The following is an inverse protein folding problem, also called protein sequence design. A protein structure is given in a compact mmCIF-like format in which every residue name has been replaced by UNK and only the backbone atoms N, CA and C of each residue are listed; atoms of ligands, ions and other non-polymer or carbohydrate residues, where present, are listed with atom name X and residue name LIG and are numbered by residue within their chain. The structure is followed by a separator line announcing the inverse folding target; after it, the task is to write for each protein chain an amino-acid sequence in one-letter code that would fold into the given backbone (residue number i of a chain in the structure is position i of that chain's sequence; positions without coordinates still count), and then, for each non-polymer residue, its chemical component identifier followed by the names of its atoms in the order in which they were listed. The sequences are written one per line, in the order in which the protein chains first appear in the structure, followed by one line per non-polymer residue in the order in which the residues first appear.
data_IF_531283511320
#
_entry.id   IF_531283511320
#
_cell.length_a   1.000
_cell.length_b   1.000
_cell.length_c   1.000
_cell.angle_alpha   90.00
_cell.angle_beta   90.00
_cell.angle_gamma   90.00
#
_symmetry.space_group_name_H-M   'P 1'
#
loop_
_entity.id
_entity.type
_entity.pdbx_description
1 polymer ?
#
# COMPACT_ATOMS: atom_id res chain seq x y z
N UNK A 1 -56.47 -9.62 85.48
CA UNK A 1 -55.69 -10.81 84.45
C UNK A 1 -54.81 -10.44 83.48
N UNK A 2 -53.85 -10.35 83.75
CA UNK A 2 -52.46 -9.68 83.12
C UNK A 2 -51.64 -11.04 83.04
N UNK A 3 -51.46 -11.17 81.09
CA UNK A 3 -50.74 -12.93 81.48
C UNK A 3 -49.46 -13.02 81.24
N UNK A 4 -48.59 -11.74 82.03
CA UNK A 4 -47.36 -11.95 82.52
C UNK A 4 -46.38 -12.82 81.59
N UNK A 5 -46.69 -12.28 80.35
CA UNK A 5 -45.63 -12.82 79.29
C UNK A 5 -44.83 -11.09 79.14
N UNK A 6 -43.32 -11.54 79.76
CA UNK A 6 -42.57 -10.15 79.40
C UNK A 6 -42.27 -10.63 78.22
N UNK A 7 -42.77 -10.04 77.08
CA UNK A 7 -41.98 -10.02 75.28
C UNK A 7 -41.03 -9.04 76.36
N UNK A 8 -39.45 -10.15 76.66
CA UNK A 8 -38.54 -8.76 76.06
C UNK A 8 -38.74 -8.43 74.31
N UNK A 9 -38.71 -7.25 74.22
CA UNK A 9 -39.20 -6.20 73.14
C UNK A 9 -37.24 -6.79 72.50
N UNK A 10 -37.45 -7.90 71.33
CA UNK A 10 -36.29 -8.52 70.56
C UNK A 10 -36.11 -7.27 69.59
N UNK A 11 -35.30 -6.33 70.13
CA UNK A 11 -34.54 -5.70 68.78
C UNK A 11 -33.85 -5.99 68.33
N UNK A 12 -33.92 -6.11 66.62
CA UNK A 12 -33.17 -6.45 65.60
C UNK A 12 -32.05 -5.69 65.69
N UNK A 13 -30.70 -5.76 65.72
CA UNK A 13 -29.89 -4.64 65.05
C UNK A 13 -28.67 -5.40 65.28
N UNK A 14 -27.10 -4.55 65.01
CA UNK A 14 -26.05 -5.13 65.42
C UNK A 14 -25.65 -4.74 66.52
N UNK A 15 -25.52 -6.09 67.38
CA UNK A 15 -25.02 -6.01 68.47
C UNK A 15 -23.35 -6.05 68.83
N UNK A 16 -22.56 -6.18 67.56
CA UNK A 16 -20.86 -5.90 67.56
C UNK A 16 -20.59 -4.52 67.96
N UNK A 17 -19.98 -4.55 69.53
CA UNK A 17 -19.01 -2.78 69.36
C UNK A 17 -18.25 -2.33 68.87
N UNK A 18 -17.96 -3.11 67.44
CA UNK A 18 -16.75 -2.57 66.65
C UNK A 18 -17.35 -2.62 65.53
N UNK A 19 -18.45 -2.66 65.19
CA UNK A 19 -19.52 -2.46 63.69
C UNK A 19 -19.50 -1.04 63.37
N UNK A 20 -19.85 -0.36 62.43
CA UNK A 20 -19.85 0.71 62.43
C UNK A 20 -21.79 1.19 62.35
N UNK A 21 -22.35 0.00 62.73
CA UNK A 21 -23.82 0.48 62.79
C UNK A 21 -24.39 -0.66 64.24
N UNK A 22 -23.33 -0.60 65.05
CA UNK A 22 -24.04 -1.13 65.90
C UNK A 22 -24.71 -0.35 66.85
N UNK A 23 -25.55 -1.04 67.57
CA UNK A 23 -27.16 -0.52 68.14
C UNK A 23 -26.83 -1.13 69.67
N UNK A 24 -26.60 -0.75 70.44
CA UNK A 24 -26.46 -0.52 72.11
C UNK A 24 -27.65 -0.61 72.57
N UNK A 25 -29.06 -0.70 71.77
CA UNK A 25 -29.93 -1.04 72.01
C UNK A 25 -30.79 -2.24 71.62
N UNK A 26 -30.29 -3.13 70.22
CA UNK A 26 -29.95 -4.13 70.28
C UNK A 26 -29.74 -5.23 71.19
N UNK A 27 -31.05 -6.39 71.36
CA UNK A 27 -30.64 -7.29 71.87
C UNK A 27 -30.66 -8.75 71.71
N UNK A 28 -30.71 -8.80 70.31
CA UNK A 28 -30.44 -9.80 69.45
C UNK A 28 -29.80 -9.77 67.43
N UNK A 29 -28.66 -9.69 67.51
CA UNK A 29 -28.09 -9.46 66.20
C UNK A 29 -28.88 -10.28 65.25
N UNK A 30 -29.13 -9.34 64.02
CA UNK A 30 -29.49 -9.75 62.88
C UNK A 30 -29.10 -10.46 62.07
N UNK A 31 -27.79 -10.14 61.92
CA UNK A 31 -26.79 -10.59 60.95
C UNK A 31 -26.61 -9.35 59.94
N UNK A 32 -26.90 -7.83 60.40
CA UNK A 32 -26.53 -5.98 59.47
C UNK A 32 -25.19 -5.72 60.10
N UNK A 33 -24.73 -6.45 61.05
CA UNK A 33 -23.59 -5.71 61.62
C UNK A 33 -22.33 -5.70 60.10
N UNK A 34 -22.03 -4.27 60.51
CA UNK A 34 -20.82 -3.75 59.11
C UNK A 34 -19.74 -3.44 59.80
N UNK A 35 -18.75 -4.41 59.46
CA UNK A 35 -16.84 -4.38 60.08
C UNK A 35 -16.44 -4.14 59.16
N UNK A 36 -15.76 -2.59 59.02
CA UNK A 36 -14.63 -2.71 58.21
C UNK A 36 -13.65 -3.02 58.91
N UNK A 37 -12.89 -3.50 57.60
CA UNK A 37 -11.18 -4.02 57.51
C UNK A 37 -10.45 -4.85 56.33
N UNK A 38 -9.59 -4.97 56.20
CA UNK A 38 -8.99 -5.73 54.98
C UNK A 38 -9.67 -7.32 54.88
N UNK A 39 -10.12 -7.46 53.85
CA UNK A 39 -10.84 -8.87 53.37
C UNK A 39 -10.35 -9.60 52.99
N UNK A 40 -9.07 -9.55 52.55
CA UNK A 40 -7.99 -10.55 51.64
C UNK A 40 -7.33 -11.22 52.76
N UNK A 41 -7.26 -12.49 52.72
CA UNK A 41 -6.54 -13.41 53.26
C UNK A 41 -5.33 -13.16 53.18
N UNK A 42 -4.52 -13.14 51.92
CA UNK A 42 -3.17 -13.36 52.12
C UNK A 42 -2.56 -11.63 52.60
N UNK A 43 -3.37 -11.04 52.97
CA UNK A 43 -2.80 -10.35 53.88
C UNK A 43 -2.41 -10.01 55.12
N UNK A 44 -1.65 -9.33 55.45
CA UNK A 44 -0.85 -9.32 57.11
C UNK A 44 -1.98 -8.94 58.07
N UNK A 45 -2.77 -7.83 57.77
CA UNK A 45 -4.42 -7.37 58.31
C UNK A 45 -4.76 -7.47 57.98
N UNK A 46 -5.45 -8.69 57.60
CA UNK A 46 -6.63 -10.12 57.61
C UNK A 46 -7.85 -9.78 58.26
N UNK A 47 -8.86 -8.96 58.23
CA UNK A 47 -9.70 -9.36 59.26
C UNK A 47 -10.85 -10.35 58.89
N UNK A 48 -11.07 -11.72 59.58
CA UNK A 48 -11.78 -12.25 58.77
C UNK A 48 -13.35 -12.40 59.72
N UNK A 49 -13.47 -11.37 60.65
CA UNK A 49 -14.51 -10.66 60.24
C UNK A 49 -15.33 -9.52 59.66
N UNK A 50 -14.57 -8.81 58.60
CA UNK A 50 -14.95 -7.91 57.83
C UNK A 50 -15.71 -8.54 57.20
N UNK A 51 -16.64 -7.57 56.50
CA UNK A 51 -17.68 -7.72 55.72
C UNK A 51 -17.35 -6.40 54.22
N UNK A 52 -16.97 -5.32 54.95
CA UNK A 52 -16.60 -4.12 53.86
C UNK A 52 -15.06 -3.72 54.16
N UNK A 53 -14.64 -3.90 52.92
CA UNK A 53 -13.17 -3.69 52.79
C UNK A 53 -12.89 -2.33 52.86
N UNK A 54 -12.26 -1.77 54.04
CA UNK A 54 -11.67 -0.61 54.38
C UNK A 54 -10.06 -0.17 53.42
N UNK A 55 -9.72 -0.82 52.02
CA UNK A 55 -8.77 -0.74 51.79
C UNK A 55 -7.51 -0.61 52.65
N UNK A 56 -7.70 -1.06 53.61
CA UNK A 56 -5.81 -1.13 54.20
C UNK A 56 -5.23 -2.05 54.86
N UNK A 57 -5.56 -3.00 53.52
CA UNK A 57 -4.68 -4.05 53.48
C UNK A 57 -3.37 -4.10 53.17
N UNK A 58 -2.47 -4.62 53.94
CA UNK A 58 -1.26 -4.60 54.04
C UNK A 58 -0.46 -6.28 53.43
N UNK A 59 -0.17 -6.35 52.33
CA UNK A 59 0.75 -7.02 51.93
C UNK A 59 2.08 -7.23 51.65
N UNK A 60 2.74 -8.86 52.19
CA UNK A 60 4.55 -8.62 51.70
C UNK A 60 4.41 -8.47 50.53
N UNK A 61 5.62 -7.23 50.73
CA UNK A 61 6.19 -6.64 49.29
C UNK A 61 7.32 -6.98 49.19
N UNK A 62 8.19 -8.55 49.24
CA UNK A 62 9.57 -8.30 48.90
C UNK A 62 10.40 -7.58 47.60
N UNK A 63 11.79 -7.27 48.20
CA UNK A 63 12.65 -6.70 47.73
C UNK A 63 13.25 -5.94 48.04
N UNK A 64 14.57 -5.33 47.60
CA UNK A 64 15.54 -4.97 48.68
C UNK A 64 15.44 -3.47 48.74
N UNK A 65 14.91 -3.44 50.37
CA UNK A 65 14.27 -2.72 51.25
C UNK A 65 15.55 -1.34 51.54
N UNK A 66 17.03 -1.46 51.11
CA UNK A 66 18.05 -0.59 51.20
C UNK A 66 18.32 0.30 49.79
N UNK A 67 17.87 1.76 50.31
CA UNK A 67 18.23 2.58 49.07
C UNK A 67 19.84 2.83 49.03
N UNK A 68 20.47 2.39 49.65
CA UNK A 68 21.87 2.08 49.11
C UNK A 68 21.96 0.95 47.76
N UNK A 69 21.32 0.64 47.46
CA UNK A 69 21.70 -0.17 46.58
C UNK A 69 20.70 -0.40 45.27
N UNK A 70 21.38 -0.44 43.98
CA UNK A 70 20.52 -0.22 42.98
C UNK A 70 19.28 -0.97 42.32
N UNK A 71 19.30 -2.00 43.12
CA UNK A 71 17.78 -3.13 43.19
C UNK A 71 17.00 -1.85 43.79
N UNK A 72 17.25 -1.09 45.04
CA UNK A 72 16.34 -0.44 45.54
C UNK A 72 14.56 -0.45 45.25
N UNK A 73 13.72 -0.75 45.93
CA UNK A 73 12.50 -1.27 45.92
C UNK A 73 11.63 -0.47 46.89
N UNK A 74 11.08 1.10 46.74
CA UNK A 74 10.42 1.60 47.69
C UNK A 74 9.50 1.19 47.74
N UNK A 75 8.79 0.26 47.07
CA UNK A 75 7.15 -0.38 47.84
C UNK A 75 7.72 -1.70 48.65
N UNK A 76 8.48 -2.31 48.53
CA UNK A 76 9.46 -3.52 49.18
C UNK A 76 9.17 -2.96 51.08
N UNK A 77 8.73 -4.26 51.60
CA UNK A 77 9.14 -3.81 53.35
C UNK A 77 9.04 -5.26 54.08
N UNK A 78 9.68 -6.03 52.87
CA UNK A 78 10.84 -7.39 53.46
C UNK A 78 11.95 -7.72 52.37
N UNK A 79 13.00 -7.44 53.03
CA UNK A 79 14.37 -7.85 52.31
C UNK A 79 13.93 -9.45 51.99
N UNK A 80 13.99 -9.45 50.89
CA UNK A 80 14.32 -10.97 50.13
C UNK A 80 15.72 -11.52 49.54
N UNK A 81 16.73 -10.89 50.24
CA UNK A 81 18.45 -10.74 49.64
C UNK A 81 18.58 -10.20 48.19
N UNK A 82 17.53 -9.82 47.45
CA UNK A 82 17.57 -8.98 46.03
C UNK A 82 18.80 -7.95 46.20
N UNK A 83 19.27 -7.29 47.38
CA UNK A 83 19.99 -5.94 47.05
C UNK A 83 21.35 -6.53 47.14
N UNK A 84 22.16 -6.30 45.69
CA UNK A 84 23.12 -7.30 45.38
C UNK A 84 23.97 -6.26 45.20
N UNK A 85 24.07 -4.82 44.23
CA UNK A 85 24.76 -4.12 43.95
C UNK A 85 25.10 -2.58 44.75
N UNK A 86 25.69 -2.23 45.53
CA UNK A 86 26.03 -1.10 46.04
C UNK A 86 25.77 -0.03 45.72
N UNK A 87 25.61 1.19 45.60
CA UNK A 87 25.36 2.34 44.41
C UNK A 87 26.88 2.68 44.59
N UNK A 88 27.78 3.28 43.86
CA UNK A 88 28.79 3.81 43.70
C UNK A 88 28.86 4.88 42.58
N UNK A 89 28.44 5.95 43.32
CA UNK A 89 28.40 7.50 42.63
C UNK A 89 29.99 7.96 41.80
N UNK A 90 29.29 8.12 40.88
CA UNK A 90 30.61 9.22 40.01
C UNK A 90 30.18 8.88 38.17
N UNK A 91 31.12 9.45 37.66
CA UNK A 91 31.16 9.81 36.14
C UNK A 91 31.27 8.29 35.25
N UNK A 92 29.96 7.90 34.54
CA UNK A 92 30.08 6.23 33.75
C UNK A 92 30.51 6.68 32.45
N UNK A 93 30.88 7.95 31.55
CA UNK A 93 31.60 8.16 30.69
C UNK A 93 33.19 7.86 30.59
N UNK A 94 32.90 7.21 29.68
CA UNK A 94 34.69 6.36 29.78
C UNK A 94 36.03 7.91 28.76
N UNK A 95 35.18 8.64 27.93
CA UNK A 95 35.81 9.51 27.37
C UNK A 95 35.57 11.24 28.78
N UNK A 96 35.09 11.15 29.71
CA UNK A 96 35.68 11.81 30.76
C UNK A 96 36.50 12.04 31.58
N UNK A 97 37.39 12.91 32.12
CA UNK A 97 38.64 13.13 32.62
C UNK A 97 38.45 12.06 33.78
N UNK A 98 37.40 12.35 34.48
CA UNK A 98 37.22 11.95 35.96
C UNK A 98 35.82 11.00 36.07
N UNK A 99 36.19 10.16 34.43
CA UNK A 99 35.69 8.62 34.19
C UNK A 99 36.02 7.70 35.81
N UNK A 100 34.94 7.25 36.13
CA UNK A 100 35.07 6.38 37.35
C UNK A 100 34.51 5.17 36.96
N UNK A 101 35.63 3.82 36.82
CA UNK A 101 35.07 2.66 36.35
C UNK A 101 34.17 1.49 37.19
N UNK A 102 34.20 1.49 38.58
CA UNK A 102 33.82 1.53 39.77
C UNK A 102 32.64 2.10 39.88
N UNK A 103 31.79 3.19 38.88
CA UNK A 103 30.92 3.77 39.48
C UNK A 103 29.52 3.11 38.69
N UNK A 104 28.58 2.82 39.54
CA UNK A 104 27.17 2.06 38.97
C UNK A 104 26.42 3.36 38.66
N UNK A 105 26.47 4.60 39.50
CA UNK A 105 25.02 5.65 38.96
C UNK A 105 26.05 6.70 38.77
N UNK A 106 25.31 7.02 37.85
CA UNK A 106 25.97 8.40 36.88
C UNK A 106 25.58 9.64 38.20
N UNK A 107 26.12 10.36 38.68
CA UNK A 107 26.32 11.55 39.54
C UNK A 107 25.94 12.66 38.92
N UNK A 108 26.64 12.79 37.86
CA UNK A 108 26.67 14.28 36.78
C UNK A 108 27.95 14.62 37.54
N UNK A 109 29.17 14.12 37.60
CA UNK A 109 30.08 14.51 38.13
C UNK A 109 31.02 14.82 36.72
N UNK A 110 30.57 14.13 35.41
CA UNK A 110 31.30 14.22 34.42
C UNK A 110 32.30 15.48 33.98
N UNK A 111 33.80 15.38 33.71
CA UNK A 111 34.56 16.10 33.16
C UNK A 111 35.09 16.43 32.11
N UNK A 112 34.23 16.79 30.72
CA UNK A 112 34.65 16.89 29.64
C UNK A 112 34.88 17.97 29.23
N UNK A 113 36.70 17.54 28.76
CA UNK A 113 37.64 18.82 27.87
C UNK A 113 36.48 19.07 26.66
N UNK A 114 36.73 20.41 26.50
CA UNK A 114 36.30 21.09 25.05
C UNK A 114 35.74 22.44 25.15
N UNK A 115 35.88 22.58 23.91
CA UNK A 115 35.28 24.03 23.60
C UNK A 115 34.28 24.35 24.44
N UNK A 116 33.55 25.76 25.15
CA UNK A 116 32.01 25.79 25.86
C UNK A 116 32.07 27.03 25.15
N UNK A 117 32.41 27.72 24.26
CA UNK A 117 31.85 29.03 23.61
C UNK A 117 31.18 28.47 22.45
N UNK A 118 29.87 28.53 22.52
CA UNK A 118 28.75 28.59 20.85
C UNK A 118 29.45 29.22 19.74
N UNK A 119 29.96 30.68 19.90
CA UNK A 119 30.33 30.83 18.83
C UNK A 119 32.03 30.26 18.16
N UNK A 120 32.20 29.11 17.92
CA UNK A 120 33.00 28.73 17.76
C UNK A 120 33.13 27.18 17.35
N UNK A 121 33.73 26.74 16.14
CA UNK A 121 33.26 25.63 15.32
C UNK A 121 33.45 24.45 15.97
N UNK A 122 34.40 24.82 17.28
CA UNK A 122 35.16 23.32 18.03
C UNK A 122 33.88 23.30 19.19
N UNK A 123 32.83 24.24 19.09
CA UNK A 123 32.28 24.11 20.37
C UNK A 123 31.15 22.80 20.66
N UNK A 124 31.83 22.42 21.83
CA UNK A 124 31.31 20.89 22.12
C UNK A 124 29.98 21.54 23.38
N UNK A 125 28.64 20.34 23.22
CA UNK A 125 27.73 21.01 23.83
C UNK A 125 28.01 20.18 25.25
N UNK A 126 29.00 18.97 25.43
CA UNK A 126 28.64 18.26 26.18
C UNK A 126 30.43 18.68 27.45
N UNK A 127 30.71 19.63 27.03
CA UNK A 127 32.15 20.02 27.73
C UNK A 127 31.84 21.24 29.16
N UNK A 128 32.68 20.68 29.93
CA UNK A 128 32.20 20.68 31.51
C UNK A 128 33.36 22.21 31.88
N UNK A 129 34.58 21.73 31.00
CA UNK A 129 35.82 22.40 31.59
C UNK A 129 35.86 23.13 30.12
N UNK A 130 36.35 24.26 29.79
CA UNK A 130 37.25 24.84 28.73
C UNK A 130 38.88 24.39 28.60
N UNK A 131 39.43 23.63 27.81
CA UNK A 131 40.53 23.21 27.11
C UNK A 131 41.34 23.98 26.34
N UNK A 132 40.52 25.25 25.59
CA UNK A 132 41.24 25.94 24.89
C UNK A 132 40.82 25.35 23.06
N UNK A 133 40.74 24.44 23.05
CA UNK A 133 39.92 24.30 21.78
C UNK A 133 39.17 25.00 20.91
N UNK A 134 38.92 26.28 21.51
CA UNK A 134 38.02 27.36 20.63
C UNK A 134 38.93 27.86 20.09
N UNK A 135 39.01 27.87 18.58
CA UNK A 135 40.37 27.66 18.03
C UNK A 135 39.73 28.53 16.44
N UNK A 136 38.88 28.43 16.27
CA UNK A 136 37.89 28.82 14.78
C UNK A 136 36.75 29.82 15.21
N UNK A 137 36.68 30.63 14.99
CA UNK A 137 35.10 31.50 15.51
C UNK A 137 34.66 31.40 14.48
N UNK A 138 33.31 31.60 14.59
CA UNK A 138 32.41 31.53 13.79
C UNK A 138 32.03 32.90 13.07
N UNK A 139 31.77 33.12 11.91
CA UNK A 139 32.03 33.76 11.05
C UNK A 139 30.51 33.26 10.38
N UNK A 140 29.03 33.74 10.75
CA UNK A 140 28.26 33.56 10.11
C UNK A 140 27.98 34.44 8.55
N UNK A 141 27.30 33.85 7.61
CA UNK A 141 27.35 34.58 6.09
C UNK A 141 27.32 33.57 4.91
N UNK A 142 26.74 34.22 4.12
CA UNK A 142 26.72 33.68 2.63
C UNK A 142 27.95 32.90 1.99
N UNK A 143 28.48 31.65 1.86
CA UNK A 143 29.71 30.42 1.49
C UNK A 143 29.62 30.81 0.22
N UNK A 144 28.12 30.77 -0.84
CA UNK A 144 28.35 30.70 -1.94
C UNK A 144 28.88 31.71 -2.95
N UNK A 145 29.92 31.56 -3.43
CA UNK A 145 31.03 32.42 -4.53
C UNK A 145 29.53 32.67 -5.83
N UNK A 146 28.94 31.95 -5.99
CA UNK A 146 28.16 32.79 -7.29
C UNK A 146 26.48 33.82 -6.21
N UNK A 147 26.76 33.77 -5.15
CA UNK A 147 25.62 34.16 -4.70
C UNK A 147 26.15 36.06 -4.22
N UNK A 148 24.85 36.48 -4.91
CA UNK A 148 25.51 38.59 -4.57
C UNK A 148 26.14 39.09 -3.23
N UNK A 149 25.73 38.25 -1.93
CA UNK A 149 25.61 38.66 -0.61
C UNK A 149 26.86 37.64 -0.24
N UNK A 150 27.44 37.27 -1.53
CA UNK A 150 29.02 36.22 -0.57
C UNK A 150 29.73 36.81 0.06
N UNK A 151 30.23 36.22 1.25
CA UNK A 151 30.68 36.28 2.42
C UNK A 151 32.35 35.87 2.02
N UNK A 152 33.27 36.12 1.76
CA UNK A 152 34.65 35.55 1.66
C UNK A 152 35.56 35.51 3.21
N UNK A 153 34.90 35.87 4.16
CA UNK A 153 35.10 36.01 5.79
C UNK A 153 33.93 34.97 6.24
N UNK A 154 32.85 34.49 5.80
CA UNK A 154 31.78 33.68 6.46
C UNK A 154 32.27 32.05 6.21
N UNK A 155 32.43 31.74 7.30
CA UNK A 155 33.22 30.09 7.49
C UNK A 155 31.83 28.85 8.15
N UNK A 156 30.80 29.58 8.00
CA UNK A 156 29.42 28.61 7.95
C UNK A 156 28.71 29.72 7.65
N UNK A 157 27.57 28.64 6.80
CA UNK A 157 26.56 29.22 6.03
C UNK A 157 25.43 29.41 6.81
N UNK A 158 24.72 30.43 6.31
CA UNK A 158 23.46 31.31 7.89
C UNK A 158 22.30 31.29 6.98
N UNK A 159 22.10 30.43 5.33
CA UNK A 159 21.48 30.68 4.58
C UNK A 159 21.00 32.16 4.10
N UNK A 160 21.79 32.89 4.31
CA UNK A 160 21.62 34.22 3.54
C UNK A 160 21.91 34.50 2.31
N UNK A 161 22.67 33.42 1.83
CA UNK A 161 22.86 33.66 0.24
C UNK A 161 21.60 33.81 -0.46
N UNK A 162 22.24 35.03 -1.45
CA UNK A 162 21.06 35.68 -2.52
C UNK A 162 21.66 34.76 -3.91
N UNK A 163 20.65 34.13 -4.28
CA UNK A 163 21.47 33.34 -5.51
C UNK A 163 20.50 34.27 -6.69
N UNK A 164 20.07 34.85 -7.79
CA UNK A 164 19.21 35.92 -8.87
C UNK A 164 19.27 34.39 -10.21
N UNK A 165 17.95 34.02 -10.20
CA UNK A 165 17.80 33.42 -11.74
C UNK A 165 16.70 33.41 -11.85
N UNK A 166 16.08 32.22 -12.52
CA UNK A 166 14.44 32.73 -12.66
C UNK A 166 14.22 31.30 -11.34
N UNK A 167 12.92 31.86 -10.36
CA UNK A 167 12.48 31.54 -9.67
C UNK A 167 10.83 30.75 -9.37
N UNK A 168 10.54 30.33 -10.87
CA UNK A 168 9.14 30.43 -11.47
C UNK A 168 9.40 28.49 -11.70
N UNK A 169 8.75 28.03 -10.48
CA UNK A 169 8.56 26.42 -10.78
C UNK A 169 7.17 25.90 -11.03
N UNK A 170 6.02 27.44 -11.61
CA UNK A 170 5.06 26.60 -11.75
C UNK A 170 4.12 26.21 -10.21
N UNK A 171 3.33 25.35 -10.19
CA UNK A 171 2.92 24.43 -9.55
C UNK A 171 3.59 23.74 -8.38
N UNK A 172 5.07 23.27 -8.80
CA UNK A 172 5.61 22.41 -8.40
C UNK A 172 6.30 22.92 -7.03
N UNK A 173 6.84 22.28 -5.56
CA UNK A 173 7.56 22.40 -4.72
C UNK A 173 9.30 22.50 -4.99
N UNK A 174 10.06 24.08 -4.61
CA UNK A 174 11.23 23.84 -4.36
C UNK A 174 11.93 23.39 -2.99
N UNK A 175 12.92 23.40 -3.43
CA UNK A 175 13.65 22.69 -2.09
C UNK A 175 13.35 23.58 -0.46
N UNK A 176 12.54 24.55 -0.58
CA UNK A 176 12.09 25.47 0.38
C UNK A 176 10.76 24.82 0.84
N UNK A 177 10.36 23.95 -0.14
CA UNK A 177 9.02 23.47 -0.02
C UNK A 177 7.35 24.24 -0.70
N UNK A 178 8.03 25.87 -1.72
CA UNK A 178 7.56 26.71 -1.78
C UNK A 178 7.27 26.60 -2.83
N UNK A 179 5.81 26.66 -3.62
CA UNK A 179 5.43 27.35 -4.67
C UNK A 179 5.40 28.61 -5.59
N UNK A 180 5.62 28.60 -6.53
CA UNK A 180 6.36 30.43 -7.23
C UNK A 180 5.95 30.36 -8.84
N UNK A 181 4.68 30.35 -9.19
CA UNK A 181 3.91 30.57 -10.09
C UNK A 181 4.02 32.07 -10.76
N UNK A 182 5.08 32.11 -11.23
CA UNK A 182 5.15 33.54 -10.98
C UNK A 182 4.49 34.39 -12.35
N UNK A 183 4.26 33.73 -13.69
CA UNK A 183 3.32 34.30 -14.54
C UNK A 183 1.54 33.69 -14.11
N UNK A 184 1.42 32.68 -13.97
CA UNK A 184 0.11 32.46 -13.52
C UNK A 184 -0.46 31.20 -14.20
N UNK A 185 0.40 30.48 -14.92
CA UNK A 185 0.17 29.84 -15.73
C UNK A 185 -0.11 28.29 -15.74
N UNK A 186 0.98 28.17 -13.90
CA UNK A 186 0.74 26.80 -13.48
C UNK A 186 2.08 25.75 -13.80
N UNK A 187 3.05 25.85 -15.12
CA UNK A 187 3.93 25.12 -15.40
C UNK A 187 5.12 26.17 -15.10
N UNK A 188 6.64 25.29 -14.75
CA UNK A 188 7.40 25.90 -14.64
C UNK A 188 8.25 26.98 -15.61
N UNK A 189 8.66 27.82 -15.36
CA UNK A 189 9.65 28.62 -16.40
C UNK A 189 10.23 27.90 -16.81
N UNK A 190 10.56 27.93 -18.34
CA UNK A 190 11.93 27.49 -19.44
C UNK A 190 13.43 26.86 -19.20
N UNK A 191 13.48 28.29 -18.18
CA UNK A 191 14.99 28.44 -17.72
C UNK A 191 15.10 28.86 -16.34
N UNK A 192 13.71 27.70 -15.22
CA UNK A 192 13.89 27.51 -14.07
C UNK A 192 15.19 27.34 -13.47
N UNK A 193 15.48 28.23 -12.45
CA UNK A 193 16.96 27.73 -11.92
C UNK A 193 16.94 27.24 -9.97
N UNK A 194 16.67 25.83 -9.98
CA UNK A 194 16.09 25.55 -8.40
C UNK A 194 17.18 25.96 -7.65
N UNK A 195 18.25 26.52 -7.50
CA UNK A 195 19.06 27.35 -6.89
C UNK A 195 18.75 28.91 -6.51
N UNK A 196 17.97 29.17 -7.65
CA UNK A 196 17.66 30.60 -7.53
C UNK A 196 16.83 31.15 -6.23
N UNK A 197 16.55 31.70 -5.76
CA UNK A 197 15.89 32.49 -4.40
C UNK A 197 15.69 33.81 -4.20
N UNK A 198 15.56 34.45 -5.37
CA UNK A 198 15.48 35.51 -5.78
C UNK A 198 14.94 36.10 -7.50
N UNK A 199 13.71 36.39 -8.10
CA UNK A 199 13.87 36.70 -9.36
C UNK A 199 14.39 37.57 -9.65
N UNK A 200 15.49 37.24 -11.05
CA UNK A 200 16.26 38.21 -11.32
C UNK A 200 15.64 39.08 -13.01
N UNK A 201 14.04 38.59 -12.92
CA UNK A 201 13.22 38.43 -14.36
C UNK A 201 13.79 37.80 -15.64
N UNK A 202 14.62 37.09 -15.38
CA UNK A 202 15.06 35.72 -16.61
C UNK A 202 14.04 35.30 -16.98
N UNK A 203 13.22 34.65 -16.18
CA UNK A 203 11.96 33.56 -16.35
C UNK A 203 11.47 33.86 -17.56
N UNK A 204 11.75 32.81 -18.50
CA UNK A 204 11.06 32.42 -19.72
C UNK A 204 9.57 31.69 -19.88
N UNK A 205 8.79 32.58 -20.11
CA UNK A 205 7.12 31.39 -20.30
C UNK A 205 6.66 30.46 -20.84
N UNK A 206 6.45 29.60 -20.51
CA UNK A 206 6.11 28.29 -21.50
C UNK A 206 5.12 28.61 -22.65
N UNK A 207 5.26 28.84 -23.74
CA UNK A 207 5.17 28.73 -25.24
C UNK A 207 4.75 27.31 -25.33
N UNK A 208 3.23 26.63 -25.20
CA UNK A 208 3.09 25.37 -25.61
C UNK A 208 2.58 25.47 -27.56
N UNK A 209 2.95 24.53 -27.83
CA UNK A 209 2.23 24.41 -29.16
C UNK A 209 3.45 23.33 -29.82
N UNK A 210 3.19 23.03 -30.97
CA UNK A 210 3.71 21.98 -32.21
C UNK A 210 5.80 22.41 -32.42
N UNK A 211 6.80 22.00 -31.76
CA UNK A 211 7.78 22.94 -32.04
C UNK A 211 8.45 21.52 -33.19
N UNK A 212 8.00 21.03 -33.82
CA UNK A 212 8.60 20.27 -35.12
C UNK A 212 8.07 21.38 -36.23
N UNK A 213 9.10 21.41 -37.23
CA UNK A 213 9.10 22.09 -38.51
C UNK A 213 8.73 21.58 -39.15
N UNK A 214 8.91 20.63 -39.31
CA UNK A 214 8.34 19.67 -40.47
C UNK A 214 6.49 19.07 -40.53
N UNK A 215 5.77 19.09 -39.03
CA UNK A 215 4.41 19.44 -38.83
C UNK A 215 3.66 20.67 -39.39
N UNK A 216 2.11 19.53 -40.05
CA UNK A 216 1.55 20.94 -40.71
C UNK A 216 0.95 22.12 -39.28
N UNK A 217 0.90 21.77 -38.32
CA UNK A 217 0.58 22.79 -37.00
C UNK A 217 1.69 23.60 -36.36
N UNK A 218 3.31 23.56 -37.08
CA UNK A 218 4.81 23.85 -36.59
C UNK A 218 3.92 25.30 -35.77
N UNK A 219 4.21 25.37 -34.65
CA UNK A 219 4.06 27.00 -34.56
C UNK A 219 5.45 27.99 -34.06
N UNK A 220 5.68 28.47 -34.50
CA UNK A 220 6.86 29.35 -34.94
C UNK A 220 7.20 30.11 -33.06
N UNK A 221 6.05 30.48 -32.61
CA UNK A 221 6.21 31.14 -31.40
C UNK A 221 6.66 30.00 -30.23
N UNK A 222 5.76 28.69 -30.25
CA UNK A 222 6.22 27.61 -29.37
C UNK A 222 7.48 27.65 -28.95
N UNK A 223 7.71 27.68 -28.05
CA UNK A 223 9.24 27.22 -26.96
C UNK A 223 9.11 25.73 -26.75
N UNK A 224 7.95 25.41 -26.66
CA UNK A 224 7.77 23.69 -25.54
C UNK A 224 6.84 23.10 -26.69
N UNK A 225 7.16 22.11 -26.65
CA UNK A 225 6.39 20.90 -27.43
C UNK A 225 5.13 20.55 -26.38
N UNK A 226 3.95 20.48 -27.14
CA UNK A 226 2.47 19.94 -26.73
C UNK A 226 2.11 19.35 -26.54
N UNK A 227 2.83 18.31 -27.83
CA UNK A 227 2.12 17.34 -28.01
C UNK A 227 1.34 17.28 -29.41
N UNK A 228 0.39 18.56 -29.71
CA UNK A 228 -0.16 18.77 -30.72
C UNK A 228 0.30 18.56 -32.25
N UNK A 229 1.34 18.21 -32.60
CA UNK A 229 2.50 18.02 -33.72
C UNK A 229 1.23 17.54 -34.60
N UNK A 230 0.86 17.93 -35.58
CA UNK A 230 -0.01 16.98 -36.83
C UNK A 230 1.22 16.70 -37.73
N UNK A 231 0.91 15.68 -38.12
CA UNK A 231 2.31 14.73 -39.16
C UNK A 231 1.40 13.93 -40.01
N UNK A 232 1.66 14.19 -41.45
CA UNK A 232 1.23 13.61 -42.26
C UNK A 232 1.89 12.11 -42.34
N UNK A 233 1.07 11.21 -42.75
CA UNK A 233 2.01 9.83 -43.50
C UNK A 233 1.54 8.31 -43.11
N UNK A 234 1.40 7.25 -43.65
CA UNK A 234 0.75 5.82 -43.39
C UNK A 234 0.77 6.12 -41.59
N UNK A 235 -0.56 5.93 -41.08
CA UNK A 235 -0.47 5.81 -39.60
C UNK A 235 -0.83 4.30 -39.42
N UNK A 236 -1.26 3.28 -40.40
CA UNK A 236 -1.74 1.90 -39.97
C UNK A 236 -0.10 1.36 -40.25
N UNK A 237 -0.08 0.60 -38.78
CA UNK A 237 1.45 -0.61 -38.34
C UNK A 237 1.20 -1.49 -39.55
N UNK A 238 0.29 -2.10 -40.33
CA UNK A 238 0.12 -3.33 -40.94
C UNK A 238 0.91 -2.61 -42.30
N UNK A 239 0.96 -1.54 -42.71
CA UNK A 239 1.27 -1.01 -44.34
C UNK A 239 2.82 -1.13 -44.21
N UNK A 240 3.33 -1.47 -45.14
CA UNK A 240 4.77 -1.47 -45.67
C UNK A 240 5.64 -0.51 -45.36
N UNK A 241 4.54 0.87 -45.43
CA UNK A 241 5.59 2.07 -45.45
C UNK A 241 4.41 3.02 -43.54
N UNK A 242 4.13 2.30 -42.86
CA UNK A 242 4.18 2.44 -41.85
C UNK A 242 4.93 3.60 -41.03
N UNK A 243 4.42 4.84 -40.95
CA UNK A 243 5.27 5.83 -40.53
C UNK A 243 4.75 6.17 -39.27
N UNK A 244 5.64 5.61 -37.95
CA UNK A 244 5.39 5.47 -36.82
C UNK A 244 5.55 7.18 -35.66
N UNK A 245 5.60 8.52 -36.75
CA UNK A 245 5.60 9.55 -36.14
C UNK A 245 3.89 10.21 -36.63
N UNK A 246 3.76 9.37 -37.56
CA UNK A 246 2.01 10.10 -38.20
C UNK A 246 1.34 10.24 -37.21
N UNK A 247 0.30 11.01 -37.57
CA UNK A 247 -0.64 11.72 -36.05
C UNK A 247 -1.72 11.83 -36.81
N UNK A 248 -1.70 11.51 -38.58
CA UNK A 248 -2.99 11.65 -39.32
C UNK A 248 -2.37 10.67 -40.58
N UNK A 249 -3.59 9.70 -40.86
CA UNK A 249 -3.11 8.93 -42.40
C UNK A 249 -3.68 10.20 -43.60
N UNK A 250 -2.52 10.13 -44.24
CA UNK A 250 -2.76 10.33 -45.60
C UNK A 250 -3.13 9.93 -46.55
N UNK A 251 -3.35 8.31 -46.32
CA UNK A 251 -3.76 7.66 -47.41
C UNK A 251 -2.44 7.47 -48.23
N UNK A 252 -1.24 7.73 -47.94
CA UNK A 252 -0.35 6.81 -48.97
C UNK A 252 -0.04 5.63 -48.13
N UNK A 253 -0.54 4.95 -47.47
CA UNK A 253 -0.94 3.51 -46.70
C UNK A 253 -0.34 2.86 -48.24
N UNK A 254 0.79 1.58 -48.34
CA UNK A 254 0.88 0.67 -49.22
C UNK A 254 0.88 -0.32 -47.83
N UNK A 255 -0.49 -1.39 -48.49
CA UNK A 255 -0.64 -2.87 -48.18
C UNK A 255 0.29 -3.78 -48.91
N UNK A 256 1.34 -5.20 -48.60
CA UNK A 256 1.61 -5.60 -48.83
C UNK A 256 0.58 -7.54 -48.73
N UNK A 257 0.89 -7.80 -49.67
CA UNK A 257 -0.08 -9.64 -49.71
C UNK A 257 0.51 -9.97 -50.92
N UNK A 258 0.24 -11.08 -51.15
CA UNK A 258 0.74 -12.22 -52.30
C UNK A 258 0.50 -11.61 -53.71
N UNK A 259 1.53 -11.46 -54.36
CA UNK A 259 1.34 -10.79 -55.93
C UNK A 259 1.75 -12.12 -56.76
N UNK A 260 1.73 -13.42 -56.44
CA UNK A 260 1.95 -14.45 -56.97
C UNK A 260 0.14 -15.02 -57.73
N UNK A 261 0.20 -14.90 -58.97
CA UNK A 261 -0.90 -15.20 -59.71
C UNK A 261 -1.45 -17.08 -59.36
N UNK A 262 -0.06 -17.95 -58.72
CA UNK A 262 -0.20 -19.32 -58.42
C UNK A 262 -0.50 -19.32 -57.33
N UNK A 263 -0.74 -18.51 -55.99
CA UNK A 263 -0.89 -18.68 -55.23
C UNK A 263 -1.92 -19.14 -54.52
N UNK A 264 -2.37 -19.44 -53.46
CA UNK A 264 -4.09 -19.81 -53.19
C UNK A 264 -4.53 -18.04 -52.39
N UNK A 265 -3.98 -17.36 -52.07
CA UNK A 265 -4.32 -15.92 -51.42
C UNK A 265 -3.98 -14.69 -52.11
N UNK A 266 -3.46 -15.57 -53.66
CA UNK A 266 -3.56 -14.14 -54.25
C UNK A 266 -4.14 -12.63 -54.54
N UNK A 267 -3.48 -11.81 -54.35
CA UNK A 267 -4.53 -10.30 -54.59
C UNK A 267 -3.96 -9.34 -55.66
N UNK A 268 -4.88 -9.00 -56.22
CA UNK A 268 -4.51 -8.59 -57.88
C UNK A 268 -4.85 -7.14 -57.52
N UNK A 269 -4.79 -6.57 -56.47
CA UNK A 269 -4.80 -5.17 -55.90
C UNK A 269 -3.63 -4.31 -55.02
N UNK A 270 -2.73 -5.75 -54.84
CA UNK A 270 -1.59 -5.46 -53.79
C UNK A 270 -0.13 -5.64 -55.24
N UNK A 271 1.07 -4.88 -54.68
CA UNK A 271 1.80 -4.45 -55.65
C UNK A 271 2.53 -4.97 -55.12
N UNK A 272 2.83 -5.32 -53.76
CA UNK A 272 3.67 -5.36 -52.97
C UNK A 272 4.20 -6.86 -52.29
N UNK A 273 4.73 -7.89 -52.30
CA UNK A 273 4.65 -9.17 -52.06
C UNK A 273 5.48 -9.14 -50.47
N UNK A 274 4.64 -9.50 -49.67
CA UNK A 274 4.87 -9.78 -47.89
C UNK A 274 5.24 -11.11 -47.65
N UNK A 275 5.27 -12.14 -48.46
CA UNK A 275 5.65 -13.25 -48.42
C UNK A 275 4.85 -14.42 -47.75
N UNK A 276 3.55 -13.71 -47.72
CA UNK A 276 2.19 -14.35 -47.16
C UNK A 276 1.68 -15.36 -48.13
N UNK A 277 2.18 -15.45 -49.41
CA UNK A 277 1.55 -16.35 -50.82
C UNK A 277 1.61 -17.78 -50.29
N UNK A 278 0.31 -18.28 -50.12
CA UNK A 278 0.10 -19.76 -50.03
C UNK A 278 0.44 -20.51 -51.10
N UNK A 279 0.81 -21.62 -51.39
CA UNK A 279 0.98 -22.66 -52.52
C UNK A 279 -0.65 -23.12 -52.55
N UNK A 280 -1.51 -23.41 -54.16
CA UNK A 280 -2.10 -23.44 -54.18
C UNK A 280 -1.78 -25.33 -53.95
N UNK A 281 -2.64 -26.01 -53.15
CA UNK A 281 -2.83 -27.26 -52.71
C UNK A 281 -4.34 -28.03 -53.40
N UNK A 282 -4.16 -28.59 -54.47
CA UNK A 282 -5.49 -29.17 -55.39
C UNK A 282 -5.62 -30.21 -54.76
N UNK A 283 -6.97 -30.81 -54.44
CA UNK A 283 -7.93 -31.52 -53.76
C UNK A 283 -9.36 -31.55 -53.57
N UNK A 284 -10.27 -32.42 -53.17
CA UNK A 284 -11.55 -32.13 -52.83
C UNK A 284 -11.27 -31.14 -51.26
N UNK A 285 -11.94 -30.17 -51.22
CA UNK A 285 -11.89 -29.00 -50.19
C UNK A 285 -12.99 -29.28 -49.04
N UNK A 286 -13.94 -29.99 -49.92
CA UNK A 286 -15.74 -30.09 -48.79
C UNK A 286 -15.18 -31.84 -48.59
N UNK A 287 -15.94 -31.83 -46.72
CA UNK A 287 -15.17 -32.68 -45.75
C UNK A 287 -16.42 -33.74 -45.93
N UNK A 288 -17.47 -33.45 -46.81
CA UNK A 288 -18.79 -34.56 -46.97
C UNK A 288 -18.39 -35.43 -47.97
N UNK A 289 -17.37 -35.32 -48.92
CA UNK A 289 -17.05 -36.08 -50.04
C UNK A 289 -15.80 -36.91 -50.08
N UNK A 290 -15.64 -37.97 -50.08
CA UNK A 290 -15.18 -39.08 -50.04
C UNK A 290 -13.74 -39.46 -50.11
N UNK A 291 -13.09 -38.22 -51.42
CA UNK A 291 -12.56 -37.67 -51.29
C UNK A 291 -11.52 -36.44 -50.99
N UNK A 292 -12.17 -35.85 -50.01
CA UNK A 292 -11.55 -35.07 -49.39
C UNK A 292 -10.44 -35.07 -49.19
N UNK A 293 -9.47 -33.91 -49.51
CA UNK A 293 -8.01 -34.25 -48.54
C UNK A 293 -7.93 -32.46 -47.78
N UNK A 294 -7.80 -32.79 -46.18
CA UNK A 294 -7.74 -31.53 -45.50
C UNK A 294 -6.52 -30.49 -45.95
N UNK A 295 -5.19 -31.39 -46.24
CA UNK A 295 -4.29 -30.17 -47.12
C UNK A 295 -4.78 -29.62 -48.31
N UNK A 296 -5.89 -29.57 -49.00
CA UNK A 296 -6.02 -29.16 -50.26
C UNK A 296 -6.76 -27.81 -49.85
N UNK A 297 -6.28 -26.82 -50.51
CA UNK A 297 -6.86 -25.12 -49.93
C UNK A 297 -7.60 -25.16 -51.68
N UNK A 298 -7.39 -25.36 -53.08
CA UNK A 298 -8.20 -25.36 -53.86
C UNK A 298 -8.86 -26.39 -54.74
N UNK A 299 -10.29 -26.60 -54.62
CA UNK A 299 -11.26 -27.61 -55.52
C UNK A 299 -10.11 -27.53 -56.54
N UNK A 300 -10.25 -28.96 -56.98
CA UNK A 300 -10.01 -29.77 -58.46
C UNK A 300 -10.97 -30.06 -59.39
N UNK A 301 -11.93 -30.60 -58.53
CA UNK A 301 -13.31 -31.16 -58.90
C UNK A 301 -12.98 -32.68 -59.01
N UNK A 302 -12.46 -33.11 -57.90
CA UNK A 302 -12.18 -34.66 -57.45
C UNK A 302 -13.17 -34.79 -56.12
N UNK A 303 -13.92 -33.96 -56.12
CA UNK A 303 -15.18 -34.49 -55.08
C UNK A 303 -16.56 -35.40 -55.90
N UNK A 304 -16.01 -36.55 -55.92
CA UNK A 304 -17.42 -37.36 -56.64
C UNK A 304 -18.13 -37.77 -55.91
N UNK A 305 -17.28 -38.54 -54.75
CA UNK A 305 -18.85 -39.35 -54.27
C UNK A 305 -18.65 -38.72 -52.89
N UNK A 306 -20.46 -38.18 -52.65
CA UNK A 306 -20.39 -37.59 -51.51
C UNK A 306 -20.79 -38.72 -50.21
N UNK A 307 -20.22 -38.48 -48.67
CA UNK A 307 -20.47 -39.34 -47.85
C UNK A 307 -22.30 -39.26 -47.62
N UNK A 308 -22.96 -40.07 -47.78
CA UNK A 308 -24.35 -40.30 -47.44
C UNK A 308 -24.47 -41.09 -45.88
N UNK A 309 -23.65 -40.42 -45.22
CA UNK A 309 -24.36 -41.26 -43.37
C UNK A 309 -25.30 -40.59 -43.34
N UNK A 310 -26.14 -41.97 -43.25
CA UNK A 310 -27.79 -41.40 -42.39
C UNK A 310 -28.83 -41.76 -43.05
N UNK A 311 -28.97 -41.11 -44.47
CA UNK A 311 -29.91 -40.87 -44.95
C UNK A 311 -30.61 -42.66 -45.57
N UNK A 312 -30.19 -43.30 -46.08
CA UNK A 312 -30.31 -44.83 -46.45
C UNK A 312 -31.03 -45.29 -45.47
N UNK A 313 -30.92 -45.48 -44.42
CA UNK A 313 -31.47 -46.30 -42.99
C UNK A 313 -33.23 -45.77 -42.93
N UNK A 314 -33.03 -44.19 -42.64
CA UNK A 314 -34.09 -43.72 -42.55
C UNK A 314 -34.93 -43.55 -43.88
N UNK A 315 -34.31 -43.98 -44.91
CA UNK A 315 -35.77 -44.57 -46.33
C UNK A 315 -36.02 -45.75 -46.31
N UNK A 316 -34.99 -46.70 -46.07
CA UNK A 316 -35.60 -48.59 -45.77
C UNK A 316 -36.24 -48.43 -44.20
N UNK A 317 -35.92 -48.22 -42.99
CA UNK A 317 -37.17 -48.19 -42.08
C UNK A 317 -38.38 -47.20 -42.83
N UNK A 318 -38.90 -46.33 -43.37
CA UNK A 318 -39.86 -45.67 -43.92
C UNK A 318 -40.58 -46.62 -44.55
N UNK A 319 -39.86 -47.44 -45.64
CA UNK A 319 -40.69 -48.46 -46.42
C UNK A 319 -40.70 -49.29 -45.93
N UNK A 320 -40.17 -49.86 -45.02
CA UNK A 320 -40.39 -51.13 -43.88
C UNK A 320 -42.32 -50.92 -43.31
N UNK A 321 -41.73 -49.64 -43.20
CA UNK A 321 -42.80 -49.45 -42.10
C UNK A 321 -44.22 -49.03 -42.98
N UNK A 322 -44.05 -48.42 -43.88
CA UNK A 322 -45.47 -47.68 -45.10
C UNK A 322 -45.88 -48.95 -45.54
N UNK A 323 -45.06 -50.54 -46.12
CA UNK A 323 -45.66 -51.42 -46.08
C UNK A 323 -45.85 -52.79 -45.68
N UNK A 324 -45.66 -52.25 -43.97
CA UNK A 324 -46.63 -53.03 -43.30
C UNK A 324 -47.59 -52.34 -43.22
N UNK A 325 -48.54 -51.30 -43.08
CA UNK A 325 -49.44 -50.46 -43.11
C UNK A 325 -50.21 -50.32 -44.50
N UNK A 326 -49.67 -50.40 -45.54
CA UNK A 326 -50.11 -51.24 -46.49
C UNK A 326 -51.05 -52.32 -46.38
N UNK A 327 -50.21 -53.71 -45.83
CA UNK A 327 -50.55 -54.93 -45.66
C UNK A 327 -51.55 -54.77 -44.70
N UNK A 328 -51.61 -53.74 -43.91
CA UNK A 328 -52.44 -53.85 -42.95
C UNK A 328 -54.09 -53.02 -43.37
N UNK A 329 -53.40 -52.41 -44.35
CA UNK A 329 -54.69 -51.50 -44.43
C UNK A 329 -55.65 -52.08 -46.21
N UNK A 330 -54.76 -52.96 -47.03
CA UNK A 330 -54.98 -54.04 -48.28
C UNK A 330 -56.05 -54.94 -47.50
N UNK A 331 -55.79 -55.67 -46.27
CA UNK A 331 -56.35 -56.66 -45.96
C UNK A 331 -57.32 -56.62 -44.46
N UNK A 332 -58.11 -55.97 -44.63
CA UNK A 332 -59.02 -55.51 -43.45
C UNK A 332 -60.02 -56.52 -43.07
N UNK A 333 -60.10 -57.65 -44.09
CA UNK A 333 -61.08 -59.01 -44.17
C UNK A 333 -60.95 -60.32 -43.79
N UNK A 334 -59.73 -60.38 -43.33
CA UNK A 334 -59.74 -62.05 -42.48
C UNK A 334 -59.80 -62.28 -41.27
N UNK A 335 -60.86 -61.27 -40.67
CA UNK A 335 -61.56 -61.94 -39.47
C UNK A 335 -63.16 -61.12 -40.03
N UNK A 336 -64.13 -61.96 -40.42
CA UNK A 336 -64.76 -62.78 -40.58
C UNK A 336 -65.55 -63.63 -41.60
N UNK A 337 -65.66 -64.52 -41.83
CA UNK A 337 -66.37 -66.01 -42.68
C UNK A 337 -66.04 -66.41 -43.40
N UNK A 338 -66.00 -67.24 -44.59
CA UNK A 338 -66.86 -68.08 -45.55
C UNK A 338 -66.75 -69.74 -44.85
N UNK A 339 -67.66 -70.01 -43.93
CA UNK A 339 -68.51 -71.47 -44.08
C UNK A 339 -69.38 -71.05 -45.29
N UNK A 340 -69.77 -72.63 -45.39
CA UNK A 340 -70.52 -73.06 -46.68
C UNK A 340 -70.52 -73.03 -48.12
N UNK A 341 -70.92 -73.30 -48.99
CA UNK A 341 -71.05 -74.81 -49.30
C UNK A 341 -70.86 -75.90 -50.20
N UNK A 342 -70.55 -76.97 -50.18
CA UNK A 342 -70.86 -77.64 -50.97
C UNK A 342 -71.14 -79.57 -50.98
N UNK A 343 -72.15 -80.27 -50.72
CA UNK A 343 -72.58 -81.47 -50.68
C UNK A 343 -71.43 -82.48 -50.76
#
# INVERSE_FOLDING_TARGET
MDDGSCITLEVFGCTEETALNYNIEATTDDGSCQIEGCMDIEAINFNPLANIDDNTCLFNVYGCTDDSFVEYDAQANIDDGSCQNLIVFGCLNESADNYNPDANVDDGSCEIQGCMDFNYLEYNPWATSDDGSCLTFMILGCTNEMAQNFNSQANQDDGSCQVLGCTDNGMETNSLSEINDADGDGFSAVNYDPTANIDDGSCITQILGCTNVTALNYDILANTNDDSCIIEGCYNSEAVNYNPQATIDDGSCIYGGCTDPNAFNYNEEVTIDDGSCIEKVYGCTDDSYSEYLAEANTDDGSCETIIIEGVLILILLNIIFTMVQIFLLLHPSQLQMRMMDRV
#
